data_IF_614798152977
#
_entry.id   IF_614798152977
#
_cell.length_a   1.000
_cell.length_b   1.000
_cell.length_c   1.000
_cell.angle_alpha   90.00
_cell.angle_beta   90.00
_cell.angle_gamma   90.00
#
_symmetry.space_group_name_H-M   'P 1'
#
loop_
_entity.id
_entity.type
_entity.pdbx_description
1 polymer ?
#
# COMPACT_ATOMS: atom_id res chain seq x y z
N UNK A 1 -60.39 6.95 -12.55
CA UNK A 1 -61.37 8.24 -13.36
C UNK A 1 -62.29 8.14 -12.04
N UNK A 2 -62.46 10.07 -11.64
CA UNK A 2 -63.48 10.84 -10.79
C UNK A 2 -62.70 10.96 -9.57
N UNK A 3 -62.66 11.81 -8.91
CA UNK A 3 -62.02 12.17 -7.38
C UNK A 3 -62.23 13.53 -6.90
N UNK A 4 -62.90 14.12 -6.64
CA UNK A 4 -62.73 15.52 -6.75
C UNK A 4 -62.19 15.99 -4.87
N UNK A 5 -61.14 16.98 -5.07
CA UNK A 5 -61.47 18.55 -4.08
C UNK A 5 -62.23 18.68 -2.82
N UNK A 6 -61.79 19.45 -1.75
CA UNK A 6 -61.52 20.93 -2.30
C UNK A 6 -60.86 22.02 -1.74
N UNK A 7 -60.42 22.76 -2.28
CA UNK A 7 -59.64 24.08 -1.99
C UNK A 7 -59.83 24.69 -0.72
N UNK A 8 -59.05 25.43 -0.10
CA UNK A 8 -59.14 26.56 0.93
C UNK A 8 -58.10 27.30 0.65
N UNK A 9 -58.73 28.53 0.30
CA UNK A 9 -57.99 30.06 -0.26
C UNK A 9 -57.31 30.64 1.53
N UNK A 10 -56.49 31.78 1.21
CA UNK A 10 -56.40 33.20 1.67
C UNK A 10 -54.85 33.86 1.74
N UNK A 11 -54.79 33.93 0.09
CA UNK A 11 -54.01 35.43 0.21
C UNK A 11 -53.81 36.18 1.26
N UNK A 12 -52.47 36.62 0.98
CA UNK A 12 -52.19 37.84 1.00
C UNK A 12 -50.26 38.31 1.11
N UNK A 13 -50.24 38.81 -0.15
CA UNK A 13 -48.82 39.84 -0.63
C UNK A 13 -49.10 41.17 -0.12
N UNK A 14 -47.50 41.90 0.54
CA UNK A 14 -47.64 42.66 0.68
C UNK A 14 -46.59 43.49 1.77
N UNK A 15 -45.39 44.10 0.92
CA UNK A 15 -44.84 44.90 2.21
C UNK A 15 -43.85 43.99 3.69
N UNK A 16 -42.44 43.79 3.02
CA UNK A 16 -41.37 44.27 4.12
C UNK A 16 -40.44 45.46 3.85
N UNK A 17 -40.50 46.54 4.29
CA UNK A 17 -39.38 47.59 4.42
C UNK A 17 -38.35 47.57 4.69
N UNK A 18 -37.17 47.96 3.98
CA UNK A 18 -35.79 48.06 4.75
C UNK A 18 -35.72 48.84 6.18
N UNK A 19 -35.10 48.04 7.17
CA UNK A 19 -34.75 48.23 8.14
C UNK A 19 -33.23 48.22 8.58
N UNK A 20 -32.90 49.30 8.22
CA UNK A 20 -31.05 49.27 8.38
C UNK A 20 -31.01 49.13 10.22
N UNK A 21 -29.95 48.21 10.55
CA UNK A 21 -29.53 48.55 12.15
C UNK A 21 -28.09 48.47 11.83
N UNK A 22 -27.57 50.09 12.19
CA UNK A 22 -26.51 50.08 12.04
C UNK A 22 -26.21 50.02 13.65
N UNK A 23 -25.28 48.80 13.51
CA UNK A 23 -24.46 48.26 15.10
C UNK A 23 -23.38 49.20 14.88
N UNK A 24 -22.86 50.06 15.88
CA UNK A 24 -21.82 51.11 15.84
C UNK A 24 -20.66 50.38 16.16
N UNK A 25 -19.09 50.29 16.00
CA UNK A 25 -17.70 49.38 16.10
C UNK A 25 -16.90 49.83 17.33
N UNK A 26 -18.19 50.27 18.43
CA UNK A 26 -17.48 50.04 20.00
C UNK A 26 -18.09 48.91 20.81
N UNK A 27 -18.92 48.43 20.23
CA UNK A 27 -19.99 47.20 21.14
C UNK A 27 -18.65 46.35 21.30
N UNK A 28 -18.27 46.10 19.38
CA UNK A 28 -17.19 44.93 19.55
C UNK A 28 -16.07 44.69 20.12
N UNK A 29 -15.32 45.78 20.16
CA UNK A 29 -14.14 45.72 21.09
C UNK A 29 -14.08 45.55 22.59
N UNK A 30 -15.57 45.83 23.19
CA UNK A 30 -15.65 45.74 24.15
C UNK A 30 -15.78 44.06 24.88
N UNK A 31 -16.43 43.53 23.71
CA UNK A 31 -16.62 41.90 24.23
C UNK A 31 -14.99 41.17 23.75
N UNK A 32 -14.10 42.28 22.97
CA UNK A 32 -12.84 40.87 22.57
C UNK A 32 -11.88 41.40 23.74
N UNK A 33 -12.40 42.31 24.56
CA UNK A 33 -11.83 43.12 26.07
C UNK A 33 -11.91 42.52 27.15
N UNK A 34 -13.21 41.91 27.14
CA UNK A 34 -13.52 40.48 28.10
C UNK A 34 -13.02 39.25 27.99
N UNK A 35 -12.41 38.90 26.54
CA UNK A 35 -12.33 37.72 26.34
C UNK A 35 -10.75 37.14 26.55
N UNK A 36 -9.88 38.42 26.40
CA UNK A 36 -8.33 38.61 26.87
C UNK A 36 -7.40 38.57 28.38
N UNK A 37 -8.82 39.09 28.97
CA UNK A 37 -8.47 38.88 30.66
C UNK A 37 -8.18 37.62 31.55
N UNK A 38 -8.71 36.42 31.09
CA UNK A 38 -8.65 35.25 31.61
C UNK A 38 -7.74 34.13 31.52
N UNK A 39 -6.86 34.04 30.68
CA UNK A 39 -5.36 32.89 30.91
C UNK A 39 -4.56 33.75 30.43
N UNK A 40 -4.29 34.40 31.90
CA UNK A 40 -2.52 34.12 32.37
C UNK A 40 -1.48 32.69 32.45
N UNK A 41 -1.18 32.66 31.28
CA UNK A 41 0.17 31.68 31.71
C UNK A 41 1.79 32.85 31.33
N UNK A 42 2.44 32.93 31.97
CA UNK A 42 3.07 34.00 31.78
C UNK A 42 4.71 33.26 30.77
N UNK A 43 4.70 33.79 30.09
CA UNK A 43 6.14 34.11 29.15
C UNK A 43 6.77 33.97 29.62
N UNK A 44 7.89 32.62 29.95
CA UNK A 44 9.19 33.23 30.39
C UNK A 44 10.42 32.78 28.84
N UNK A 45 10.79 33.37 28.72
CA UNK A 45 11.96 33.45 27.32
C UNK A 45 12.85 32.43 27.64
N UNK A 46 12.08 31.36 26.68
CA UNK A 46 12.87 30.51 25.98
C UNK A 46 13.52 30.86 24.97
N UNK A 47 15.06 31.40 25.18
CA UNK A 47 16.71 31.48 23.82
C UNK A 47 16.28 29.98 23.78
N UNK A 48 16.10 29.94 22.51
CA UNK A 48 16.37 28.47 21.65
C UNK A 48 17.34 28.65 21.20
N UNK A 49 18.75 28.04 21.44
CA UNK A 49 19.89 27.79 21.45
C UNK A 49 19.63 26.93 19.96
N UNK A 50 19.77 27.21 18.64
CA UNK A 50 20.19 25.85 17.85
C UNK A 50 21.51 25.57 18.08
N UNK A 51 21.56 24.62 18.99
CA UNK A 51 22.74 23.38 19.02
C UNK A 51 22.98 22.62 17.78
N UNK A 52 23.37 23.21 17.02
CA UNK A 52 24.32 22.75 15.73
C UNK A 52 25.01 21.25 16.03
N UNK A 53 24.32 20.48 16.58
CA UNK A 53 24.45 18.89 17.16
C UNK A 53 25.09 18.66 15.48
N UNK A 54 26.90 18.69 15.51
CA UNK A 54 27.76 18.07 14.55
C UNK A 54 26.91 16.49 14.34
N UNK A 55 26.25 16.22 13.38
CA UNK A 55 25.75 14.54 13.17
C UNK A 55 26.76 14.31 13.02
N UNK A 56 28.25 13.45 13.39
CA UNK A 56 29.16 12.63 13.32
C UNK A 56 28.81 11.87 12.19
N UNK A 57 28.99 11.63 11.06
CA UNK A 57 28.59 11.06 9.94
C UNK A 57 29.35 9.49 10.62
N UNK A 58 28.67 9.19 11.05
CA UNK A 58 28.72 7.36 11.09
C UNK A 58 28.97 6.84 9.81
N UNK A 59 29.85 6.01 9.09
CA UNK A 59 29.91 5.60 8.03
C UNK A 59 28.62 4.85 7.48
N UNK A 60 28.20 5.74 6.28
CA UNK A 60 27.07 5.24 5.53
C UNK A 60 27.58 3.54 5.32
N UNK A 61 27.29 2.36 5.87
CA UNK A 61 27.60 1.67 5.53
C UNK A 61 26.64 1.34 3.95
N UNK A 62 26.96 1.26 2.92
CA UNK A 62 26.26 1.31 1.92
C UNK A 62 25.26 0.11 1.76
N UNK A 63 23.65 0.31 1.90
CA UNK A 63 22.79 -0.42 1.44
C UNK A 63 22.81 -1.24 0.09
N UNK A 64 23.76 -0.56 -0.95
CA UNK A 64 23.57 -1.46 -2.15
C UNK A 64 24.35 -2.59 -2.13
N UNK A 65 24.78 -3.28 -1.48
CA UNK A 65 25.14 -4.82 -1.86
C UNK A 65 23.77 -5.24 -1.77
N UNK A 66 22.76 -5.48 -2.44
CA UNK A 66 22.25 -6.37 -2.90
C UNK A 66 22.83 -7.35 -3.31
N UNK A 67 23.39 -8.62 -2.92
CA UNK A 67 23.84 -9.65 -3.49
C UNK A 67 23.06 -9.99 -5.12
N UNK A 68 23.78 -10.00 -6.11
CA UNK A 68 23.60 -10.26 -7.46
C UNK A 68 22.68 -11.72 -7.59
N UNK A 69 20.99 -11.58 -7.46
CA UNK A 69 20.09 -12.43 -7.60
C UNK A 69 20.56 -13.35 -8.12
N UNK A 70 20.66 -14.75 -7.70
CA UNK A 70 21.33 -15.97 -8.54
C UNK A 70 20.15 -16.44 -9.85
N UNK A 71 20.27 -16.51 -10.96
CA UNK A 71 19.90 -16.76 -12.08
C UNK A 71 18.56 -18.15 -11.49
N UNK A 72 17.39 -17.84 -11.97
CA UNK A 72 16.26 -18.61 -11.44
C UNK A 72 15.95 -19.37 -9.90
N UNK A 73 15.49 -18.27 -9.67
CA UNK A 73 15.02 -19.30 -7.92
C UNK A 73 14.15 -19.80 -8.22
N UNK A 74 14.18 -21.12 -7.40
CA UNK A 74 13.85 -22.46 -7.76
C UNK A 74 12.75 -22.59 -6.11
N UNK A 75 11.67 -23.07 -6.42
CA UNK A 75 10.96 -23.51 -5.35
C UNK A 75 11.76 -24.25 -4.51
N UNK A 76 11.30 -24.43 -3.12
CA UNK A 76 11.64 -25.77 -2.45
C UNK A 76 11.14 -26.67 -2.72
N UNK A 77 11.96 -27.98 -3.20
CA UNK A 77 11.68 -29.67 -3.51
C UNK A 77 10.34 -30.09 -1.82
N UNK A 78 9.80 -30.05 -1.90
CA UNK A 78 8.97 -30.63 -0.70
C UNK A 78 8.70 -32.10 -0.77
N UNK A 79 9.47 -33.06 -1.15
CA UNK A 79 8.90 -34.25 -1.67
C UNK A 79 9.11 -34.88 -0.54
N UNK A 80 10.21 -34.76 0.10
CA UNK A 80 10.63 -35.35 1.44
C UNK A 80 9.69 -35.10 2.26
N UNK A 81 8.87 -34.15 2.48
CA UNK A 81 8.01 -33.78 3.87
C UNK A 81 6.76 -34.12 3.35
N UNK A 82 6.29 -35.12 2.73
CA UNK A 82 4.60 -34.66 2.10
C UNK A 82 3.46 -33.79 2.91
N UNK A 83 3.64 -34.11 4.08
CA UNK A 83 2.97 -33.33 4.96
C UNK A 83 2.99 -32.00 5.43
N UNK A 84 4.06 -31.37 4.83
CA UNK A 84 4.42 -30.09 5.28
C UNK A 84 3.04 -28.81 5.08
N UNK A 85 2.81 -27.94 5.92
CA UNK A 85 1.59 -27.05 5.72
C UNK A 85 1.99 -26.24 5.98
N UNK A 86 1.20 -25.14 4.96
CA UNK A 86 1.34 -23.58 4.82
C UNK A 86 0.79 -22.98 5.57
N UNK A 87 0.82 -22.04 6.60
CA UNK A 87 -1.01 -21.27 6.73
C UNK A 87 -0.39 -19.33 6.40
N UNK A 88 -1.44 -19.01 5.71
CA UNK A 88 -1.42 -17.53 5.06
C UNK A 88 -2.43 -16.76 6.15
N UNK A 89 -2.28 -15.84 6.86
CA UNK A 89 -3.56 -14.56 7.61
C UNK A 89 -3.47 -13.11 6.91
N UNK A 90 -4.27 -12.93 6.75
CA UNK A 90 -4.49 -11.73 6.38
C UNK A 90 -5.73 -11.12 7.17
N UNK A 91 -5.64 -10.39 8.30
CA UNK A 91 -7.15 -10.37 9.42
C UNK A 91 -7.71 -8.96 8.72
N UNK A 92 -6.88 -7.89 7.77
CA UNK A 92 -7.77 -6.34 7.55
C UNK A 92 -8.29 -7.03 5.99
N UNK A 93 -9.18 -5.74 5.89
CA UNK A 93 -10.08 -5.95 4.39
C UNK A 93 -8.97 -5.36 3.37
N UNK A 94 -8.08 -5.18 3.39
CA UNK A 94 -6.94 -4.00 2.76
C UNK A 94 -5.74 -5.52 2.38
N UNK A 95 -4.99 -4.77 1.96
CA UNK A 95 -3.12 -5.43 1.40
C UNK A 95 -3.74 -6.52 0.65
N UNK A 96 -4.51 -7.01 -0.20
CA UNK A 96 -4.93 -7.72 -1.17
C UNK A 96 -3.48 -7.79 -1.86
N UNK A 97 -2.91 -6.89 -2.34
CA UNK A 97 -1.94 -6.80 -3.11
C UNK A 97 -1.04 -7.74 -3.09
N UNK A 98 -0.23 -7.57 -1.53
CA UNK A 98 0.46 -8.62 -0.56
C UNK A 98 -0.14 -9.36 -0.83
N UNK A 99 -1.03 -10.52 -0.17
CA UNK A 99 -1.55 -11.59 -0.11
C UNK A 99 -1.97 -12.05 -2.25
N UNK A 100 -1.91 -11.29 -2.60
CA UNK A 100 -2.10 -11.47 -4.31
C UNK A 100 -0.74 -12.22 -4.49
N UNK A 101 0.17 -11.28 -4.30
CA UNK A 101 2.02 -11.70 -4.20
C UNK A 101 2.30 -12.87 -3.77
N UNK A 102 1.89 -13.21 -2.39
CA UNK A 102 1.82 -14.89 -1.96
C UNK A 102 1.44 -15.41 -2.83
N UNK A 103 -0.22 -15.09 -2.83
CA UNK A 103 -0.47 -16.58 -3.75
C UNK A 103 0.14 -16.93 -4.70
N UNK A 104 1.37 -15.76 -5.63
CA UNK A 104 1.51 -16.11 -6.99
C UNK A 104 3.06 -16.96 -6.04
N UNK A 105 3.45 -16.56 -4.88
CA UNK A 105 4.68 -17.19 -4.74
C UNK A 105 4.87 -18.69 -3.79
N UNK A 106 3.88 -19.01 -3.57
CA UNK A 106 3.08 -19.78 -3.57
C UNK A 106 2.16 -21.22 -4.01
N UNK A 107 1.95 -20.55 -5.36
CA UNK A 107 1.13 -21.75 -6.12
C UNK A 107 1.99 -22.69 -6.48
N UNK A 108 3.15 -23.49 -6.54
CA UNK A 108 3.51 -24.83 -6.32
C UNK A 108 3.24 -25.51 -4.85
N UNK A 109 3.21 -25.07 -3.80
CA UNK A 109 2.63 -25.33 -3.03
C UNK A 109 0.80 -25.59 -2.36
N UNK A 110 -0.18 -24.90 -3.59
CA UNK A 110 -1.38 -24.60 -3.09
C UNK A 110 -2.18 -25.29 -2.37
N UNK A 111 -2.37 -26.70 -2.76
CA UNK A 111 -2.53 -27.57 -1.91
C UNK A 111 -2.43 -28.20 -0.61
N UNK A 112 -1.12 -27.64 -0.50
CA UNK A 112 -0.32 -27.57 1.08
C UNK A 112 -0.74 -26.15 1.99
N UNK A 113 -1.31 -25.13 0.81
CA UNK A 113 -1.82 -23.62 1.62
C UNK A 113 -3.14 -23.90 2.31
N UNK A 114 -2.97 -22.69 3.55
CA UNK A 114 -4.26 -22.50 3.99
C UNK A 114 -4.45 -20.98 3.86
N UNK A 115 -5.21 -20.70 3.16
CA UNK A 115 -5.26 -18.91 3.28
C UNK A 115 -6.77 -18.48 4.30
N UNK A 116 -6.20 -17.83 5.43
CA UNK A 116 -7.29 -17.49 6.86
C UNK A 116 -7.60 -15.55 5.79
N UNK A 117 -8.31 -15.05 5.49
CA UNK A 117 -8.85 -13.75 5.26
C UNK A 117 -10.04 -13.33 5.63
N UNK A 118 -10.28 -11.89 5.90
CA UNK A 118 -11.26 -11.35 6.81
C UNK A 118 -12.52 -11.72 6.17
N UNK A 119 -13.49 -11.42 6.77
CA UNK A 119 -14.98 -12.05 6.19
C UNK A 119 -15.38 -11.21 5.14
N UNK A 120 -15.19 -9.57 5.08
CA UNK A 120 -15.70 -8.78 4.61
C UNK A 120 -14.18 -8.90 2.81
N UNK A 121 -13.70 -9.80 2.86
CA UNK A 121 -12.92 -9.75 1.41
C UNK A 121 -13.93 -10.37 0.11
N UNK A 122 -15.61 -11.21 0.39
CA UNK A 122 -16.03 -11.38 -0.22
C UNK A 122 -17.16 -10.19 -0.60
N UNK A 123 -17.12 -8.91 0.31
CA UNK A 123 -17.96 -7.72 -0.07
C UNK A 123 -17.61 -7.28 -1.56
N UNK A 124 -18.94 -6.80 -2.16
CA UNK A 124 -18.98 -5.83 -4.02
C UNK A 124 -17.78 -4.75 -3.42
N UNK A 125 -17.36 -4.60 -2.48
CA UNK A 125 -16.39 -3.82 -1.78
C UNK A 125 -15.47 -3.98 -1.47
N UNK A 126 -14.89 -5.05 -1.56
CA UNK A 126 -13.57 -5.90 -1.17
C UNK A 126 -12.75 -6.14 -2.10
N UNK A 127 -12.53 -4.86 -2.79
CA UNK A 127 -11.36 -4.35 -3.44
C UNK A 127 -10.97 -5.49 -5.04
N UNK A 128 -12.62 -6.37 -5.05
CA UNK A 128 -12.35 -7.01 -5.98
C UNK A 128 -11.27 -8.52 -6.14
N UNK A 129 -9.91 -8.29 -5.16
CA UNK A 129 -9.51 -9.48 -5.25
C UNK A 129 -9.94 -11.14 -5.24
N UNK A 130 -11.11 -11.00 -4.80
CA UNK A 130 -11.69 -12.24 -4.99
C UNK A 130 -11.25 -12.85 -5.97
N UNK A 131 -11.72 -12.66 -7.40
CA UNK A 131 -11.33 -13.21 -8.66
C UNK A 131 -9.83 -13.77 -8.57
N UNK A 132 -8.70 -13.22 -7.91
CA UNK A 132 -7.56 -14.04 -7.89
C UNK A 132 -7.42 -14.93 -7.09
N UNK A 133 -8.01 -14.94 -5.75
CA UNK A 133 -7.53 -15.57 -5.09
C UNK A 133 -8.37 -17.06 -5.10
N UNK A 134 -9.51 -17.15 -6.10
CA UNK A 134 -10.43 -18.25 -6.61
C UNK A 134 -9.63 -18.86 -7.67
N UNK A 135 -9.35 -18.33 -7.69
CA UNK A 135 -7.87 -19.05 -9.31
C UNK A 135 -6.41 -19.83 -8.87
N UNK A 136 -6.40 -19.89 -7.56
CA UNK A 136 -4.79 -20.02 -6.95
C UNK A 136 -5.17 -21.62 -6.52
N UNK A 137 -5.82 -21.94 -6.77
CA UNK A 137 -5.85 -23.47 -6.15
C UNK A 137 -6.02 -23.68 -4.66
N UNK A 138 -5.47 -22.80 -3.64
CA UNK A 138 -5.52 -22.70 -2.27
C UNK A 138 -6.52 -22.60 -1.49
N UNK A 139 -6.12 -23.67 -0.53
CA UNK A 139 -7.54 -23.16 0.24
C UNK A 139 -8.05 -22.27 1.13
N UNK A 140 -8.95 -21.35 0.75
CA UNK A 140 -9.03 -19.80 1.61
C UNK A 140 -10.48 -20.36 2.53
N UNK A 141 -10.46 -19.80 3.55
CA UNK A 141 -10.80 -19.45 4.76
C UNK A 141 -11.28 -18.09 5.32
N UNK A 142 -12.24 -17.83 5.34
CA UNK A 142 -13.33 -16.61 5.77
C UNK A 142 -12.84 -16.19 7.67
N UNK A 143 -12.26 -15.61 8.23
CA UNK A 143 -12.44 -15.02 9.72
C UNK A 143 -14.01 -15.09 9.70
N UNK A 144 -14.39 -15.58 10.23
CA UNK A 144 -16.27 -15.72 10.75
C UNK A 144 -15.80 -16.04 12.74
N UNK A 145 -16.78 -15.49 13.03
CA UNK A 145 -17.28 -16.24 14.61
C UNK A 145 -16.89 -17.90 14.33
N UNK A 146 -17.91 -18.21 13.59
CA UNK A 146 -17.71 -20.15 13.43
C UNK A 146 -16.44 -20.43 13.02
N UNK A 147 -15.98 -20.13 12.51
CA UNK A 147 -14.62 -20.53 11.64
C UNK A 147 -13.45 -20.42 13.09
N UNK A 148 -13.62 -19.12 13.75
CA UNK A 148 -13.07 -19.65 14.95
C UNK A 148 -12.83 -20.02 15.76
N UNK A 149 -14.56 -20.59 15.94
CA UNK A 149 -15.08 -21.61 17.13
C UNK A 149 -14.11 -23.17 16.43
N UNK A 150 -14.14 -23.39 15.10
CA UNK A 150 -13.62 -24.61 14.24
C UNK A 150 -12.02 -24.39 14.85
N UNK A 151 -11.25 -23.46 14.44
CA UNK A 151 -9.86 -23.46 14.51
C UNK A 151 -10.08 -23.93 16.28
N UNK A 152 -10.71 -23.39 16.51
CA UNK A 152 -10.86 -23.51 18.94
C UNK A 152 -10.54 -25.01 18.59
N UNK A 153 -11.37 -25.73 18.36
CA UNK A 153 -11.53 -27.65 18.22
C UNK A 153 -10.26 -28.03 17.37
N UNK A 154 -9.96 -27.95 16.02
CA UNK A 154 -9.69 -28.25 15.85
C UNK A 154 -7.85 -27.88 15.58
N UNK A 155 -7.53 -27.37 16.65
CA UNK A 155 -5.90 -26.67 16.77
C UNK A 155 -5.50 -26.64 15.27
N UNK A 156 -5.29 -26.53 14.47
CA UNK A 156 -4.57 -26.85 12.93
C UNK A 156 -3.02 -26.32 13.59
N UNK A 157 -2.28 -27.63 12.83
CA UNK A 157 -0.73 -27.15 13.08
C UNK A 157 -0.30 -26.74 11.35
N UNK A 158 0.55 -25.73 11.44
CA UNK A 158 1.71 -25.48 10.15
C UNK A 158 2.96 -25.35 10.27
N UNK A 159 3.61 -25.63 9.21
CA UNK A 159 5.14 -25.58 9.45
C UNK A 159 5.84 -24.27 9.26
N UNK A 160 4.90 -23.87 8.74
CA UNK A 160 5.03 -21.93 8.23
C UNK A 160 3.65 -21.52 8.20
N UNK A 161 3.68 -20.38 8.93
CA UNK A 161 2.53 -19.42 9.49
C UNK A 161 2.75 -18.21 8.93
N UNK A 162 2.40 -17.61 8.32
CA UNK A 162 2.51 -16.27 7.61
C UNK A 162 1.69 -15.22 7.66
N UNK A 163 2.01 -14.16 9.03
CA UNK A 163 0.68 -13.02 9.04
C UNK A 163 1.19 -11.93 8.29
N UNK A 164 0.15 -11.55 7.52
CA UNK A 164 -0.16 -10.38 6.72
C UNK A 164 0.08 -8.40 7.22
N UNK A 165 0.51 -7.91 7.54
CA UNK A 165 0.34 -6.62 8.16
C UNK A 165 -0.20 -7.12 9.55
N UNK A 166 0.38 -7.95 10.58
CA UNK A 166 0.16 -7.83 11.90
C UNK A 166 -0.02 -6.51 12.60
N UNK A 167 1.46 -5.54 12.35
CA UNK A 167 0.56 -4.12 13.12
C UNK A 167 -0.40 -3.64 13.04
N UNK A 168 -1.64 -3.92 11.79
CA UNK A 168 -3.07 -3.34 11.75
C UNK A 168 -3.92 -4.15 13.01
N UNK A 169 -3.71 -5.45 12.67
CA UNK A 169 -4.90 -6.19 13.83
C UNK A 169 -4.22 -7.23 14.85
N UNK A 170 -2.97 -6.45 15.48
CA UNK A 170 -2.43 -7.37 16.17
C UNK A 170 -3.15 -8.08 17.66
N UNK A 171 -4.44 -7.93 17.75
CA UNK A 171 -5.24 -8.37 18.68
C UNK A 171 -6.13 -9.19 18.44
N UNK A 172 -6.93 -9.68 17.29
CA UNK A 172 -7.24 -10.71 16.41
C UNK A 172 -6.15 -11.37 15.78
N UNK A 173 -5.19 -11.18 15.73
CA UNK A 173 -4.13 -12.03 15.56
C UNK A 173 -3.65 -13.16 16.55
N UNK A 174 -3.54 -12.52 17.35
CA UNK A 174 -3.32 -12.69 19.24
C UNK A 174 -4.71 -13.88 19.63
N UNK A 175 -5.61 -13.40 19.20
CA UNK A 175 -7.13 -14.42 19.35
C UNK A 175 -6.75 -15.34 18.69
N UNK A 176 -6.79 -15.25 17.35
CA UNK A 176 -6.57 -16.48 16.54
C UNK A 176 -5.23 -17.63 16.75
N UNK A 177 -3.92 -17.05 16.75
CA UNK A 177 -3.03 -17.57 17.64
C UNK A 177 -2.53 -18.67 18.92
N UNK A 178 -3.68 -18.20 19.71
CA UNK A 178 -4.26 -18.99 20.66
C UNK A 178 -4.88 -20.72 20.23
N UNK A 179 -4.62 -20.51 18.85
CA UNK A 179 -5.60 -21.90 18.77
C UNK A 179 -4.80 -22.48 17.40
N UNK A 180 -3.91 -22.05 17.03
CA UNK A 180 -3.31 -22.48 15.81
C UNK A 180 -2.00 -22.61 16.53
N UNK A 181 -1.58 -23.77 16.27
CA UNK A 181 -0.24 -24.24 16.80
C UNK A 181 0.79 -24.06 15.58
N UNK A 182 1.86 -23.77 15.34
CA UNK A 182 2.71 -23.50 14.42
C UNK A 182 4.48 -23.73 14.60
N UNK A 183 5.31 -23.93 14.08
CA UNK A 183 6.61 -24.01 14.28
C UNK A 183 7.64 -22.71 13.62
N UNK A 184 7.37 -22.25 12.62
CA UNK A 184 7.60 -21.23 12.62
C UNK A 184 6.59 -19.97 12.00
N UNK A 185 6.74 -18.89 12.47
CA UNK A 185 6.15 -17.67 11.93
C UNK A 185 6.64 -16.40 11.83
N UNK A 186 6.37 -16.14 10.04
CA UNK A 186 6.71 -15.10 9.50
C UNK A 186 6.32 -13.69 9.34
N UNK A 187 6.37 -12.91 10.16
CA UNK A 187 5.28 -11.38 10.66
C UNK A 187 5.77 -10.41 9.62
N UNK A 188 5.18 -10.06 8.17
CA UNK A 188 5.32 -8.67 7.35
C UNK A 188 4.29 -7.66 7.51
N UNK A 189 5.23 -7.24 8.46
CA UNK A 189 5.09 -5.72 9.10
C UNK A 189 5.39 -4.33 8.40
N UNK A 190 3.88 -3.95 8.16
CA UNK A 190 4.09 -2.45 7.13
C UNK A 190 4.57 -1.43 7.68
N UNK A 191 4.59 -1.05 9.05
CA UNK A 191 5.13 -0.07 9.46
C UNK A 191 6.64 -0.26 10.83
N UNK A 192 7.60 0.39 10.38
CA UNK A 192 8.52 -0.08 11.63
C UNK A 192 8.04 0.77 12.76
N UNK A 193 7.52 1.72 12.70
CA UNK A 193 7.11 2.54 13.48
C UNK A 193 5.75 2.49 14.40
N UNK A 194 5.47 1.15 14.32
CA UNK A 194 4.04 0.51 15.55
C UNK A 194 4.58 0.51 16.65
N UNK A 195 3.61 1.62 17.91
CA UNK A 195 3.93 1.73 19.12
C UNK A 195 4.05 0.49 20.26
N UNK A 196 3.61 -1.42 19.45
CA UNK A 196 3.99 -1.82 20.67
C UNK A 196 4.18 -3.11 19.98
N UNK A 197 5.27 -2.91 19.11
CA UNK A 197 6.11 -3.95 18.38
C UNK A 197 6.88 -5.11 19.12
N UNK A 198 7.05 -4.73 20.77
CA UNK A 198 7.62 -5.80 21.75
C UNK A 198 5.85 -6.51 21.76
N UNK A 199 4.67 -6.21 21.40
CA UNK A 199 4.10 -7.20 21.97
C UNK A 199 3.66 -8.03 20.52
N UNK A 200 4.03 -7.57 19.28
CA UNK A 200 3.63 -7.88 17.97
C UNK A 200 5.02 -9.25 17.78
N UNK A 201 5.97 -9.01 18.31
CA UNK A 201 7.30 -10.17 18.77
C UNK A 201 6.18 -11.45 19.38
N UNK A 202 5.98 -11.19 20.69
CA UNK A 202 6.02 -11.80 21.65
C UNK A 202 4.40 -12.79 20.98
N UNK A 203 3.34 -12.03 20.58
CA UNK A 203 2.47 -12.76 19.68
C UNK A 203 2.87 -13.50 18.67
N UNK A 204 4.47 -13.77 18.07
CA UNK A 204 4.05 -13.80 16.74
C UNK A 204 4.80 -15.00 17.60
N UNK A 205 5.65 -15.43 18.41
CA UNK A 205 6.43 -16.08 18.86
C UNK A 205 5.84 -16.79 19.87
N UNK A 206 4.76 -16.44 20.32
CA UNK A 206 3.79 -17.37 21.59
C UNK A 206 3.35 -18.82 20.85
N UNK A 207 2.87 -19.49 21.60
CA UNK A 207 2.96 -21.24 21.65
C UNK A 207 4.29 -21.54 21.19
N UNK A 208 5.01 -21.61 21.37
CA UNK A 208 6.79 -22.19 21.48
C UNK A 208 7.09 -22.04 19.64
N UNK A 209 6.50 -20.86 18.83
CA UNK A 209 7.09 -20.85 17.45
C UNK A 209 8.28 -19.77 17.71
N UNK A 210 9.17 -19.77 16.67
CA UNK A 210 9.91 -18.90 16.63
C UNK A 210 9.52 -18.15 15.29
N UNK A 211 9.88 -16.97 15.62
CA UNK A 211 9.18 -15.62 14.48
C UNK A 211 10.27 -15.22 14.04
N UNK A 212 10.21 -14.83 12.83
CA UNK A 212 11.10 -13.93 11.74
C UNK A 212 10.06 -12.70 11.25
N UNK A 213 10.88 -11.50 11.67
CA UNK A 213 10.15 -10.32 11.04
C UNK A 213 10.74 -10.40 10.00
N UNK A 214 9.85 -10.00 9.07
CA UNK A 214 10.19 -9.32 7.91
C UNK A 214 9.32 -8.05 7.17
N UNK A 215 9.75 -6.95 6.68
CA UNK A 215 9.08 -6.03 6.08
C UNK A 215 8.80 -6.13 4.07
N UNK A 216 8.29 -5.19 3.65
CA UNK A 216 7.70 -5.39 2.11
C UNK A 216 9.09 -4.16 1.62
N UNK A 217 9.99 -3.10 2.40
CA UNK A 217 11.01 -2.71 1.75
C UNK A 217 12.36 -2.49 2.73
N UNK A 218 13.31 -2.21 2.15
CA UNK A 218 14.99 -2.39 2.44
C UNK A 218 14.77 -1.17 4.01
N UNK A 219 14.20 -0.19 3.95
CA UNK A 219 14.14 1.09 4.90
C UNK A 219 13.41 1.23 5.50
N UNK A 220 12.28 0.22 5.84
CA UNK A 220 11.32 -0.01 6.69
C UNK A 220 12.24 -1.47 7.57
N UNK A 221 12.69 -2.58 6.67
CA UNK A 221 13.32 -3.23 7.48
C UNK A 221 14.65 -3.17 8.41
N UNK A 222 15.04 -1.95 7.75
CA UNK A 222 16.32 -1.21 8.31
C UNK A 222 15.59 -0.73 9.91
N UNK A 223 15.06 0.13 9.65
CA UNK A 223 14.02 1.03 10.41
C UNK A 223 13.58 -0.01 12.15
N UNK A 224 12.72 -1.01 11.39
CA UNK A 224 12.53 -2.30 12.40
C UNK A 224 13.63 -2.78 12.67
N UNK A 225 14.56 -3.11 12.56
CA UNK A 225 16.00 -3.56 13.13
C UNK A 225 16.28 -3.11 14.25
N UNK A 226 16.43 -1.46 13.18
CA UNK A 226 17.13 -0.65 15.12
C UNK A 226 16.49 -0.64 16.28
N UNK A 227 14.90 -0.96 15.68
CA UNK A 227 13.72 -0.71 16.96
C UNK A 227 13.66 -1.64 17.49
N UNK A 228 13.80 -3.04 17.16
CA UNK A 228 13.55 -4.48 17.89
C UNK A 228 15.14 -5.22 18.42
N UNK A 229 16.21 -4.34 17.67
CA UNK A 229 17.65 -5.02 17.95
C UNK A 229 17.43 -6.58 17.47
N UNK A 230 16.39 -6.94 16.44
CA UNK A 230 16.61 -7.73 15.70
C UNK A 230 17.01 -7.76 13.91
N UNK A 231 17.82 -8.76 13.45
CA UNK A 231 17.87 -9.14 12.10
C UNK A 231 16.37 -9.02 11.70
N UNK A 232 16.02 -8.07 10.53
CA UNK A 232 14.66 -7.93 9.70
C UNK A 232 15.52 -7.74 8.44
N UNK A 233 14.28 -8.99 7.52
CA UNK A 233 14.82 -8.88 5.64
C UNK A 233 13.33 -8.11 5.55
N UNK A 234 13.74 -7.99 3.92
CA UNK A 234 12.47 -7.14 3.39
C UNK A 234 12.09 -8.20 2.44
N UNK A 235 10.78 -8.93 1.95
CA UNK A 235 10.16 -9.41 1.11
C UNK A 235 9.33 -9.01 0.52
N UNK A 236 9.23 -8.84 -0.75
CA UNK A 236 8.15 -8.11 -1.56
C UNK A 236 7.89 -9.14 -2.64
N UNK A 237 6.47 -9.84 -2.50
CA UNK A 237 5.84 -11.07 -3.26
C UNK A 237 4.94 -10.14 -3.73
N UNK A 238 5.35 -10.18 -5.74
CA UNK A 238 3.86 -9.47 -6.33
C UNK A 238 3.55 -10.11 -7.34
N UNK A 239 2.35 -10.07 -7.64
CA UNK A 239 1.17 -10.26 -8.13
C UNK A 239 1.31 -9.82 -10.01
N UNK A 240 2.23 -10.36 -10.93
CA UNK A 240 2.10 -10.29 -12.17
C UNK A 240 0.81 -10.23 -13.22
N UNK A 241 0.19 -9.10 -12.75
CA UNK A 241 -0.74 -8.73 -13.43
C UNK A 241 -0.80 -8.70 -15.23
N UNK A 242 -1.93 -9.22 -15.48
CA UNK A 242 -1.99 -9.51 -17.06
C UNK A 242 -3.31 -8.56 -17.88
N UNK A 243 -3.23 -7.43 -18.32
CA UNK A 243 -3.90 -6.26 -18.55
C UNK A 243 -4.84 -7.47 -19.82
N UNK A 244 -5.83 -6.55 -20.03
CA UNK A 244 -6.45 -6.72 -21.53
C UNK A 244 -5.68 -6.71 -22.91
N UNK A 245 -5.57 -5.28 -22.58
CA UNK A 245 -4.58 -4.62 -23.32
C UNK A 245 -2.88 -4.29 -23.20
N UNK A 246 -2.25 -5.29 -23.29
CA UNK A 246 -0.54 -5.03 -23.06
C UNK A 246 0.07 -4.15 -23.64
N UNK A 247 -0.06 -3.03 -23.13
CA UNK A 247 0.96 -2.12 -23.45
C UNK A 247 2.08 -1.67 -24.04
N UNK A 248 2.74 -2.87 -22.93
CA UNK A 248 3.95 -3.36 -23.78
C UNK A 248 4.48 -4.00 -24.65
N UNK A 249 3.35 -4.37 -25.97
CA UNK A 249 3.27 -4.86 -26.99
C UNK A 249 2.57 -3.81 -28.41
N UNK A 250 1.88 -2.57 -27.49
CA UNK A 250 1.32 -1.71 -28.32
C UNK A 250 2.41 -1.34 -29.79
N UNK A 251 2.29 -1.14 -30.76
CA UNK A 251 3.00 -0.35 -31.94
C UNK A 251 3.49 1.35 -30.82
N UNK A 252 4.29 1.75 -31.82
CA UNK A 252 4.84 3.22 -31.22
C UNK A 252 3.20 4.53 -31.50
N UNK A 253 2.50 4.10 -32.49
CA UNK A 253 1.49 4.68 -32.86
C UNK A 253 -0.22 4.31 -31.93
N UNK A 254 0.04 3.05 -31.58
CA UNK A 254 -1.52 2.61 -30.32
C UNK A 254 -0.77 2.84 -28.65
N UNK A 255 0.89 3.07 -28.71
CA UNK A 255 1.13 3.23 -27.69
C UNK A 255 0.46 4.80 -26.99
N UNK A 256 0.52 5.83 -27.91
CA UNK A 256 -0.03 7.21 -27.15
C UNK A 256 -1.19 7.34 -27.48
N UNK A 257 -1.90 7.67 -26.43
CA UNK A 257 -3.56 8.16 -26.43
C UNK A 257 -4.20 7.05 -26.89
N UNK A 258 -4.04 5.94 -27.51
CA UNK A 258 -4.72 4.77 -27.57
C UNK A 258 -4.52 3.99 -26.19
N UNK A 259 -3.03 3.44 -25.86
CA UNK A 259 -2.73 2.61 -24.83
C UNK A 259 -2.65 3.45 -23.64
N UNK A 260 -1.98 4.25 -23.53
CA UNK A 260 -1.08 5.52 -22.81
C UNK A 260 -1.70 6.27 -22.85
N UNK A 261 -2.51 6.60 -21.17
CA UNK A 261 -3.18 8.05 -21.19
C UNK A 261 -3.57 8.97 -19.93
N UNK A 262 -2.38 9.83 -19.54
CA UNK A 262 -2.68 10.10 -18.28
C UNK A 262 -1.89 9.79 -17.34
N UNK A 263 -2.10 9.83 -16.06
CA UNK A 263 -1.40 9.89 -14.76
C UNK A 263 -2.18 9.31 -13.57
N UNK A 264 -1.35 8.39 -12.88
CA UNK A 264 -2.45 7.61 -11.83
C UNK A 264 -1.67 8.13 -10.90
N UNK A 265 -2.79 8.43 -9.73
CA UNK A 265 -2.67 8.72 -8.06
C UNK A 265 -3.61 7.48 -7.24
N UNK A 266 -2.72 6.74 -6.62
CA UNK A 266 -3.57 5.59 -5.92
C UNK A 266 -3.74 5.92 -4.58
N UNK A 267 -5.05 5.55 -3.84
CA UNK A 267 -5.08 5.24 -2.56
C UNK A 267 -6.20 5.87 -1.95
N UNK A 268 -6.45 6.51 -0.38
CA UNK A 268 -7.27 6.85 0.29
C UNK A 268 -7.50 8.44 0.29
N UNK A 269 -8.68 8.80 -0.59
CA UNK A 269 -8.56 10.54 -0.61
C UNK A 269 -8.24 11.02 0.25
N UNK A 270 -7.33 11.53 0.68
CA UNK A 270 -6.79 12.07 2.18
C UNK A 270 -5.74 12.85 2.13
N UNK A 271 -5.61 13.98 2.18
CA UNK A 271 -3.84 15.10 2.29
C UNK A 271 -2.91 14.31 3.30
N UNK A 272 -3.79 13.93 4.17
CA UNK A 272 -2.72 12.75 5.21
C UNK A 272 -1.74 11.88 4.90
N UNK A 273 -2.19 11.22 3.31
CA UNK A 273 -1.41 10.24 2.47
C UNK A 273 -1.21 10.41 1.62
N UNK A 274 -1.53 11.36 0.43
CA UNK A 274 -0.89 11.81 -0.39
C UNK A 274 -0.95 13.45 -0.55
N UNK A 275 0.02 14.17 -1.01
CA UNK A 275 -0.08 15.54 -0.94
C UNK A 275 -1.00 16.13 -2.35
N UNK A 276 -1.93 15.72 -2.42
CA UNK A 276 -2.81 16.19 -3.14
C UNK A 276 -2.59 17.76 -3.91
N UNK A 277 -3.06 18.71 -2.22
CA UNK A 277 -2.68 20.09 -2.61
C UNK A 277 -1.31 20.51 -3.73
N UNK A 278 -0.42 20.29 -2.53
CA UNK A 278 0.93 20.55 -3.73
C UNK A 278 0.58 20.53 -5.11
N UNK A 279 0.34 19.12 -5.71
CA UNK A 279 0.23 18.54 -6.95
C UNK A 279 -0.55 19.92 -7.55
N UNK A 280 -2.16 19.90 -7.17
CA UNK A 280 -3.01 21.02 -7.74
C UNK A 280 -2.52 22.20 -7.67
N UNK A 281 -1.66 23.15 -6.81
CA UNK A 281 -0.57 23.74 -7.19
C UNK A 281 -0.02 24.44 -8.45
N UNK A 282 0.94 22.82 -8.54
CA UNK A 282 1.76 23.08 -9.49
C UNK A 282 1.33 22.82 -10.90
N UNK A 283 0.15 22.37 -10.94
CA UNK A 283 -0.76 22.34 -12.02
C UNK A 283 -1.85 23.77 -12.47
N UNK A 284 -2.51 24.57 -11.55
CA UNK A 284 -2.60 25.70 -11.45
C UNK A 284 -1.89 26.45 -12.42
N UNK A 285 -0.25 26.41 -12.02
CA UNK A 285 1.02 27.19 -12.07
C UNK A 285 1.33 26.70 -13.78
N UNK A 286 0.82 25.53 -14.42
CA UNK A 286 1.59 24.72 -15.99
C UNK A 286 -0.04 24.79 -16.50
N UNK A 287 -0.93 25.39 -16.29
CA UNK A 287 -1.95 25.13 -16.77
C UNK A 287 -2.67 25.28 -18.13
N UNK A 288 -1.97 26.31 -18.84
CA UNK A 288 -2.22 26.55 -20.06
C UNK A 288 -1.01 25.65 -20.65
N UNK A 289 -0.35 24.99 -20.41
CA UNK A 289 0.42 24.00 -21.47
C UNK A 289 -0.34 22.21 -20.80
N UNK A 290 -1.41 22.27 -20.11
CA UNK A 290 -2.05 21.13 -19.82
C UNK A 290 -2.90 21.12 -20.56
N UNK A 291 -3.63 22.17 -21.19
CA UNK A 291 -5.16 22.28 -21.59
C UNK A 291 -4.87 22.66 -23.24
N UNK A 292 -3.59 22.93 -23.24
CA UNK A 292 -3.68 22.98 -25.17
C UNK A 292 -2.22 22.71 -25.58
N UNK A 293 -1.33 22.93 -26.53
CA UNK A 293 -0.29 22.18 -27.28
C UNK A 293 -0.37 21.07 -27.40
N UNK A 294 0.74 19.78 -27.63
CA UNK A 294 0.95 18.43 -27.54
C UNK A 294 0.38 17.49 -26.12
N UNK A 295 0.20 18.61 -25.12
CA UNK A 295 -0.51 17.67 -23.93
C UNK A 295 -1.94 16.98 -23.66
N UNK A 296 -2.78 18.54 -24.47
CA UNK A 296 -4.57 18.37 -25.09
C UNK A 296 -4.47 16.92 -25.11
N UNK A 297 -5.35 16.12 -24.38
CA UNK A 297 -5.88 15.00 -24.77
C UNK A 297 -5.36 14.20 -24.43
N UNK A 298 -4.11 13.74 -24.52
CA UNK A 298 -3.08 12.92 -23.20
C UNK A 298 -3.26 13.30 -21.57
N UNK A 299 -3.02 14.57 -21.29
CA UNK A 299 -2.87 14.83 -20.54
C UNK A 299 -4.27 14.69 -19.13
N UNK A 300 -4.18 14.06 -18.46
CA UNK A 300 -4.92 13.66 -17.19
C UNK A 300 -4.77 13.09 -15.80
N UNK A 301 -5.14 13.17 -14.79
CA UNK A 301 -4.99 12.59 -13.34
C UNK A 301 -6.19 11.77 -13.36
N UNK A 302 -5.82 10.45 -13.75
CA UNK A 302 -6.64 9.45 -13.03
C UNK A 302 -6.72 8.82 -11.65
N UNK A 303 -7.46 9.36 -10.30
CA UNK A 303 -7.31 9.07 -9.30
C UNK A 303 -8.14 8.02 -8.54
N UNK A 304 -7.44 6.73 -8.22
CA UNK A 304 -8.16 5.26 -8.10
C UNK A 304 -8.02 5.08 -5.97
N UNK A 305 -9.07 4.80 -5.74
CA UNK A 305 -9.55 4.34 -4.38
C UNK A 305 -10.48 4.83 -4.00
N UNK A 306 -10.63 4.87 -2.51
CA UNK A 306 -11.67 5.36 -1.67
C UNK A 306 -10.99 6.43 -1.07
N UNK A 307 -12.87 7.27 -0.59
CA UNK A 307 -12.91 8.50 0.34
C UNK A 307 -13.77 9.44 -0.20
N UNK A 308 -14.10 10.73 0.24
CA UNK A 308 -15.20 11.82 -0.12
C UNK A 308 -14.39 12.19 -0.99
N UNK A 309 -14.82 12.88 -2.37
CA UNK A 309 -14.10 13.86 -3.44
C UNK A 309 -14.03 15.11 -3.13
N UNK A 310 -14.60 15.52 -2.25
CA UNK A 310 -14.70 16.86 -1.58
C UNK A 310 -13.40 16.95 -0.68
N UNK A 311 -12.48 15.81 -0.16
CA UNK A 311 -11.05 15.62 0.84
C UNK A 311 -10.26 15.68 -0.36
N UNK A 312 -10.33 15.87 -1.77
CA UNK A 312 -9.22 15.64 -2.75
C UNK A 312 -9.03 16.98 -3.14
N UNK A 313 -9.86 18.49 -2.61
CA UNK A 313 -9.64 19.68 -2.76
C UNK A 313 -9.16 20.07 -3.98
N UNK A 314 -10.26 19.72 -4.74
CA UNK A 314 -9.76 20.31 -6.36
C UNK A 314 -10.37 21.60 -6.53
N UNK A 315 -9.22 22.11 -7.29
CA UNK A 315 -9.85 23.95 -8.05
C UNK A 315 -10.69 23.19 -9.28
N UNK A 316 -11.60 24.58 -9.24
CA UNK A 316 -12.91 24.44 -10.29
C UNK A 316 -12.25 24.36 -11.60
N UNK A 317 -11.07 25.45 -12.01
CA UNK A 317 -10.37 25.25 -12.99
C UNK A 317 -9.46 23.64 -13.58
N UNK A 318 -8.87 22.97 -12.48
CA UNK A 318 -8.15 21.97 -12.83
C UNK A 318 -9.52 20.59 -12.91
N UNK A 319 -10.03 20.75 -12.41
CA UNK A 319 -11.42 19.58 -12.14
C UNK A 319 -11.45 18.64 -13.62
N UNK A 320 -11.90 19.63 -14.39
CA UNK A 320 -12.03 18.96 -15.96
C UNK A 320 -10.55 17.75 -16.35
N UNK A 321 -9.56 18.13 -15.91
CA UNK A 321 -8.62 17.22 -15.92
C UNK A 321 -7.97 15.79 -14.80
N UNK A 322 -8.96 16.33 -14.17
CA UNK A 322 -8.95 15.07 -13.35
C UNK A 322 -10.02 13.81 -13.31
N UNK A 323 -9.86 12.82 -13.18
CA UNK A 323 -11.06 11.27 -13.09
C UNK A 323 -10.85 10.84 -11.60
N UNK A 324 -11.80 10.74 -10.81
CA UNK A 324 -11.97 9.86 -9.69
C UNK A 324 -12.66 8.61 -10.09
N UNK A 325 -12.07 7.48 -9.86
CA UNK A 325 -12.27 6.29 -9.96
C UNK A 325 -12.65 5.70 -8.51
N UNK A 326 -14.02 5.25 -7.98
CA UNK A 326 -14.28 4.76 -7.12
C UNK A 326 -14.43 3.29 -6.71
N UNK A 327 -13.51 2.50 -5.59
CA UNK A 327 -13.78 1.40 -5.53
C UNK A 327 -13.65 0.63 -6.24
N UNK A 328 -12.46 0.93 -7.48
CA UNK A 328 -12.39 -0.10 -8.51
C UNK A 328 -12.07 -1.43 -8.43
N UNK A 329 -12.78 -2.73 -8.77
CA UNK A 329 -12.50 -4.35 -8.61
C UNK A 329 -10.84 -4.46 -9.09
N UNK A 330 -10.05 -5.23 -8.47
CA UNK A 330 -8.80 -5.46 -8.72
C UNK A 330 -8.51 -5.73 -9.51
N UNK A 331 -9.12 -5.86 -10.52
CA UNK A 331 -8.56 -6.55 -12.04
C UNK A 331 -8.63 -4.67 -12.89
N UNK A 332 -9.73 -4.40 -12.71
CA UNK A 332 -10.08 -2.95 -13.40
C UNK A 332 -9.63 -1.62 -12.74
N UNK A 333 -8.75 -2.23 -11.70
CA UNK A 333 -8.10 -1.17 -10.77
C UNK A 333 -6.50 -1.51 -11.33
N UNK A 334 -6.12 -2.37 -11.63
CA UNK A 334 -4.15 -2.58 -12.06
C UNK A 334 -4.61 -2.48 -13.79
N UNK A 335 -5.72 -2.80 -14.53
CA UNK A 335 -6.49 -2.53 -15.61
C UNK A 335 -6.21 -0.62 -15.93
N UNK A 336 -6.95 0.12 -15.07
CA UNK A 336 -6.58 1.52 -15.28
C UNK A 336 -5.46 1.88 -14.77
N UNK A 337 -4.33 1.44 -14.23
CA UNK A 337 -3.29 1.88 -13.72
C UNK A 337 -2.23 1.72 -14.89
N UNK A 338 -2.14 0.33 -15.47
CA UNK A 338 -1.73 0.00 -16.56
C UNK A 338 -1.37 0.92 -18.08
N UNK A 339 -2.66 1.42 -17.78
CA UNK A 339 -2.73 2.40 -19.31
C UNK A 339 -2.28 3.80 -18.71
N UNK A 340 -1.90 4.44 -17.80
CA UNK A 340 -1.36 5.34 -17.39
C UNK A 340 -0.06 5.79 -17.91
N UNK A 341 0.73 6.59 -18.25
CA UNK A 341 1.82 6.92 -18.47
C UNK A 341 3.06 6.94 -17.14
N UNK A 342 2.79 7.01 -15.85
CA UNK A 342 2.90 6.89 -14.49
C UNK A 342 2.17 6.69 -13.19
N UNK A 343 2.53 6.14 -12.26
CA UNK A 343 1.79 6.45 -11.46
C UNK A 343 2.65 7.70 -10.04
N UNK A 344 2.15 8.75 -9.51
CA UNK A 344 2.85 9.48 -9.03
C UNK A 344 2.09 8.98 -7.45
N UNK A 345 3.45 9.23 -6.88
CA UNK A 345 3.42 8.70 -5.30
C UNK A 345 3.00 9.63 -4.48
N UNK A 346 3.34 10.85 -4.68
CA UNK A 346 3.08 11.75 -3.96
C UNK A 346 2.68 12.18 -1.81
N UNK A 347 4.23 10.91 -1.87
CA UNK A 347 3.83 11.04 -0.25
C UNK A 347 3.35 12.12 0.54
N UNK A 348 2.74 11.74 1.41
CA UNK A 348 2.33 13.04 2.42
C UNK A 348 3.32 13.43 3.63
N UNK A 349 4.70 12.60 3.63
CA UNK A 349 5.33 13.26 4.47
C UNK A 349 6.71 11.91 4.42
N UNK A 350 7.79 12.51 4.97
CA UNK A 350 9.03 11.66 5.37
C UNK A 350 9.05 10.25 5.68
N UNK A 351 7.69 9.97 6.42
CA UNK A 351 8.04 8.94 7.44
C UNK A 351 7.79 7.62 5.80
N UNK A 352 7.39 7.72 4.84
CA UNK A 352 7.32 6.88 4.04
C UNK A 352 8.57 6.62 3.05
N UNK A 353 10.06 7.17 3.74
CA UNK A 353 11.10 7.02 3.11
C UNK A 353 12.07 6.81 4.31
N UNK A 354 11.27 6.52 5.55
CA UNK A 354 12.08 6.09 6.68
C UNK A 354 11.27 4.83 7.60
N UNK A 355 10.44 4.57 7.49
CA UNK A 355 9.45 3.66 8.58
C UNK A 355 8.05 3.29 7.89
N UNK A 356 7.28 3.77 6.93
CA UNK A 356 6.35 3.36 6.26
C UNK A 356 6.27 2.61 4.65
N UNK A 357 6.00 1.62 4.37
CA UNK A 357 6.14 1.08 3.37
C UNK A 357 4.52 2.23 2.53
N UNK A 358 4.95 1.95 1.21
CA UNK A 358 4.00 2.86 -0.19
C UNK A 358 4.11 1.77 -0.77
N UNK A 359 2.25 1.62 -0.83
CA UNK A 359 1.87 0.86 -1.79
C UNK A 359 1.78 1.01 -3.31
N UNK A 360 2.61 2.25 -3.43
CA UNK A 360 2.42 2.50 -4.53
C UNK A 360 4.07 1.98 -5.61
N UNK A 361 4.42 1.60 -4.73
CA UNK A 361 5.83 0.32 -5.13
C UNK A 361 5.04 -0.49 -5.74
N UNK A 362 4.39 -1.01 -4.93
CA UNK A 362 3.61 -2.61 -5.54
C UNK A 362 2.66 -2.11 -6.64
N UNK A 363 1.75 -1.12 -6.14
CA UNK A 363 0.83 -1.09 -7.42
C UNK A 363 1.58 -0.60 -8.73
N UNK A 364 2.28 -0.37 -8.87
CA UNK A 364 3.79 0.03 -10.12
C UNK A 364 4.13 -0.95 -10.86
N UNK A 365 4.92 -2.27 -9.60
CA UNK A 365 5.21 -3.67 -10.13
C UNK A 365 4.24 -4.50 -10.65
N UNK A 366 3.14 -4.62 -9.89
CA UNK A 366 1.90 -5.13 -10.38
C UNK A 366 1.65 -4.94 -11.68
N UNK A 367 1.14 -3.73 -12.34
CA UNK A 367 0.24 -3.22 -13.23
C UNK A 367 1.71 -3.35 -14.28
N UNK A 368 3.02 -3.03 -14.20
CA UNK A 368 4.12 -2.84 -14.76
C UNK A 368 3.94 -1.32 -15.06
N UNK A 369 3.66 -0.17 -14.48
CA UNK A 369 3.09 1.35 -14.90
C UNK A 369 4.98 1.89 -14.13
N UNK A 370 5.19 2.50 -14.89
CA UNK A 370 6.18 2.82 -13.67
C UNK A 370 5.58 4.35 -12.67
N UNK A 371 6.69 4.68 -11.86
CA UNK A 371 6.51 5.37 -10.91
C UNK A 371 7.43 7.24 -11.42
N UNK A 372 7.19 8.41 -10.86
CA UNK A 372 7.64 9.68 -10.79
C UNK A 372 8.19 9.49 -9.64
N UNK A 373 9.21 9.80 -9.65
CA UNK A 373 10.19 9.75 -7.98
C UNK A 373 11.57 10.53 -8.29
N UNK A 374 11.86 10.56 -6.81
CA UNK A 374 12.85 11.67 -6.84
C UNK A 374 14.33 10.93 -6.36
N UNK A 375 15.50 11.47 -6.36
CA UNK A 375 16.61 10.47 -5.78
C UNK A 375 16.45 9.88 -3.93
N UNK A 376 15.64 10.45 -3.56
CA UNK A 376 15.05 9.98 -1.88
C UNK A 376 13.90 9.05 -1.51
N UNK A 377 13.13 8.80 -3.19
CA UNK A 377 12.55 7.98 -2.79
C UNK A 377 12.79 6.43 -3.23
N UNK A 378 14.15 6.77 -4.33
CA UNK A 378 14.82 5.67 -4.74
C UNK A 378 16.01 5.11 -3.95
N UNK A 379 16.51 5.56 -2.57
CA UNK A 379 17.40 5.22 -1.84
C UNK A 379 16.33 4.92 -0.30
N UNK A 380 15.40 5.19 -0.48
CA UNK A 380 14.31 4.27 0.30
C UNK A 380 14.04 3.11 -0.19
N UNK A 381 13.86 3.15 -1.30
CA UNK A 381 13.30 2.16 -2.10
C UNK A 381 14.03 1.01 -3.35
N UNK A 382 15.36 0.58 -2.37
CA UNK A 382 16.46 0.00 -3.43
C UNK A 382 15.86 -1.46 -4.23
N UNK A 383 14.41 -1.59 -4.00
CA UNK A 383 13.90 -2.45 -5.35
C UNK A 383 13.93 -2.61 -6.69
N UNK A 384 13.66 -0.67 -6.89
CA UNK A 384 13.05 0.16 -7.93
C UNK A 384 15.12 0.82 -8.06
N UNK A 385 15.43 1.28 -9.47
CA UNK A 385 16.18 1.94 -10.11
C UNK A 385 15.99 3.23 -10.82
N UNK A 386 17.04 3.97 -11.17
CA UNK A 386 16.82 4.93 -12.68
C UNK A 386 16.15 4.79 -13.90
N UNK A 387 15.98 3.05 -14.19
CA UNK A 387 15.65 2.87 -15.35
C UNK A 387 14.17 2.43 -15.04
N UNK A 388 13.94 2.20 -13.70
CA UNK A 388 12.59 1.83 -13.40
C UNK A 388 11.37 3.08 -13.31
N UNK A 389 12.07 4.33 -13.37
CA UNK A 389 11.11 5.46 -12.50
C UNK A 389 11.39 6.58 -13.86
N UNK A 390 10.54 7.31 -13.97
CA UNK A 390 10.42 9.00 -14.33
C UNK A 390 11.06 9.80 -13.03
N UNK A 391 12.43 9.65 -13.41
CA UNK A 391 13.50 10.34 -12.28
C UNK A 391 12.66 12.00 -12.39
N UNK A 392 12.35 12.83 -11.44
CA UNK A 392 12.72 13.60 -10.61
C UNK A 392 13.82 14.62 -10.84
N UNK A 393 14.11 15.31 -11.92
CA UNK A 393 15.65 16.63 -11.74
C UNK A 393 15.42 17.65 -10.95
N UNK A 394 16.93 17.52 -10.28
CA UNK A 394 16.68 19.64 -9.62
C UNK A 394 15.93 19.96 -10.20
N UNK A 395 15.06 20.63 -9.66
CA UNK A 395 14.33 21.98 -9.68
C UNK A 395 13.08 21.56 -10.32
N UNK A 396 13.05 20.33 -10.92
CA UNK A 396 11.73 20.26 -11.78
C UNK A 396 10.29 19.70 -10.29
N UNK A 397 9.27 19.99 -10.89
CA UNK A 397 8.25 19.88 -10.33
C UNK A 397 7.41 18.75 -10.78
N UNK A 398 6.37 17.67 -9.94
CA UNK A 398 6.13 16.78 -10.88
C UNK A 398 5.10 16.84 -11.52
N UNK A 399 4.48 17.81 -12.02
CA UNK A 399 4.23 18.46 -13.56
C UNK A 399 4.90 18.65 -14.37
N UNK A 400 6.01 19.12 -14.01
CA UNK A 400 7.22 19.29 -15.11
C UNK A 400 7.59 17.93 -15.57
N UNK A 401 7.76 17.01 -14.61
CA UNK A 401 8.30 15.38 -14.62
C UNK A 401 6.92 15.22 -16.05
N UNK A 402 5.97 14.99 -15.56
CA UNK A 402 4.38 14.66 -16.09
C UNK A 402 4.53 15.04 -17.74
N UNK A 403 4.97 16.88 -17.75
CA UNK A 403 4.78 16.93 -18.90
C UNK A 403 6.06 16.23 -19.73
N UNK A 404 6.91 16.51 -19.31
CA UNK A 404 8.44 15.52 -19.75
C UNK A 404 8.12 14.35 -20.26
N UNK A 405 7.69 13.67 -19.67
CA UNK A 405 7.23 12.49 -20.10
C UNK A 405 5.71 11.99 -21.20
N UNK A 406 5.00 13.09 -21.51
CA UNK A 406 4.49 12.98 -22.19
C UNK A 406 4.93 13.29 -23.69
N UNK A 407 6.10 13.85 -23.99
CA UNK A 407 6.89 14.39 -24.50
C UNK A 407 8.19 13.39 -25.27
N UNK A 408 8.21 12.10 -24.04
CA UNK A 408 9.38 11.35 -24.23
C UNK A 408 8.69 10.40 -25.34
N UNK A 409 9.82 9.98 -26.47
CA UNK A 409 9.56 8.60 -27.11
C UNK A 409 8.70 7.42 -26.99
N UNK A 410 8.24 6.88 -27.90
CA UNK A 410 7.48 5.83 -27.37
C UNK A 410 8.66 4.49 -27.32
N UNK A 411 9.93 4.11 -27.62
CA UNK A 411 10.21 3.75 -27.70
C UNK A 411 11.06 3.63 -26.28
N UNK A 412 11.44 4.91 -25.61
CA UNK A 412 11.90 4.81 -24.00
C UNK A 412 11.00 4.63 -22.67
N UNK A 413 9.89 5.32 -23.57
CA UNK A 413 8.60 4.82 -22.67
C UNK A 413 8.26 3.07 -22.61
N UNK A 414 8.56 2.44 -23.34
CA UNK A 414 8.65 0.73 -23.39
C UNK A 414 10.01 0.39 -23.01
N UNK A 415 10.79 1.20 -22.61
CA UNK A 415 12.43 0.65 -21.74
C UNK A 415 11.56 1.25 -20.51
N UNK A 416 11.47 2.03 -19.81
CA UNK A 416 11.67 2.10 -18.93
C UNK A 416 10.13 1.08 -18.14
N UNK A 417 9.37 0.82 -18.61
CA UNK A 417 8.02 0.06 -18.78
C UNK A 417 8.96 -1.92 -18.28
N UNK A 418 9.63 -2.24 -19.79
CA UNK A 418 10.16 -3.49 -19.39
C UNK A 418 11.27 -3.09 -18.21
N UNK A 419 11.69 -1.76 -17.66
CA UNK A 419 12.31 -2.25 -16.80
C UNK A 419 11.83 -2.62 -15.22
N UNK A 420 10.77 -2.06 -15.20
CA UNK A 420 9.65 -1.98 -14.10
C UNK A 420 9.00 -3.35 -13.97
N UNK A 421 8.66 -4.02 -15.11
CA UNK A 421 8.57 -5.43 -14.94
C UNK A 421 9.71 -6.68 -14.64
N UNK A 422 10.99 -5.72 -15.12
CA UNK A 422 12.22 -6.94 -14.74
C UNK A 422 12.54 -6.44 -13.48
N UNK A 423 12.23 -5.41 -12.36
CA UNK A 423 12.29 -5.15 -11.34
C UNK A 423 11.18 -5.84 -9.98
N UNK A 424 10.17 -6.12 -11.10
CA UNK A 424 8.95 -7.22 -10.87
C UNK A 424 9.53 -9.04 -10.68
N UNK A 425 10.05 -9.27 -11.68
CA UNK A 425 10.80 -10.46 -11.49
C UNK A 425 12.17 -10.98 -10.43
N UNK A 426 12.52 -9.69 -10.37
CA UNK A 426 14.05 -9.77 -8.95
C UNK A 426 13.12 -9.74 -7.90
N UNK A 427 11.94 -8.98 -7.62
CA UNK A 427 11.12 -8.72 -5.95
C UNK A 427 10.85 -10.51 -6.05
N UNK A 428 10.10 -10.99 -6.96
CA UNK A 428 9.27 -12.44 -6.92
C UNK A 428 10.48 -13.30 -6.67
N UNK A 429 11.84 -13.32 -7.24
CA UNK A 429 13.24 -14.34 -7.47
C UNK A 429 13.09 -14.23 -5.72
N UNK A 430 13.38 -13.03 -5.33
CA UNK A 430 13.81 -12.53 -4.13
C UNK A 430 12.98 -13.75 -2.91
N UNK A 431 11.55 -12.95 -3.21
CA UNK A 431 10.61 -13.91 -2.43
C UNK A 431 10.49 -15.31 -2.57
N UNK A 432 10.90 -16.28 -3.64
CA UNK A 432 10.80 -17.37 -3.95
C UNK A 432 11.89 -17.76 -3.06
N UNK A 433 13.20 -17.13 -3.38
CA UNK A 433 14.47 -17.66 -2.15
C UNK A 433 13.76 -17.80 -0.98
N UNK A 434 13.52 -16.36 -0.46
CA UNK A 434 13.28 -16.47 0.93
C UNK A 434 12.23 -17.88 1.37
N UNK A 435 10.98 -17.57 0.79
CA UNK A 435 10.01 -18.91 0.92
C UNK A 435 11.44 -20.49 1.14
N UNK A 436 11.97 -20.38 0.17
CA UNK A 436 12.36 -21.54 -0.42
C UNK A 436 13.40 -22.07 0.71
N UNK A 437 13.92 -21.48 1.38
CA UNK A 437 15.15 -21.65 2.72
C UNK A 437 14.42 -21.61 3.30
N UNK A 438 13.59 -21.19 4.48
CA UNK A 438 12.72 -21.22 5.37
C UNK A 438 12.25 -23.04 5.12
N UNK A 439 11.46 -22.98 4.17
CA UNK A 439 10.78 -24.28 3.91
C UNK A 439 11.53 -25.62 3.19
N UNK A 440 12.91 -25.30 2.84
CA UNK A 440 13.69 -26.47 2.99
C UNK A 440 14.27 -26.75 4.46
N UNK A 441 14.64 -25.72 5.38
CA UNK A 441 14.97 -26.01 6.62
C UNK A 441 14.02 -26.94 7.47
N UNK A 442 12.42 -26.21 7.34
CA UNK A 442 11.80 -27.31 8.04
C UNK A 442 11.39 -28.37 7.56
N UNK A 443 11.75 -28.93 6.02
CA UNK A 443 11.48 -30.14 5.36
C UNK A 443 12.35 -30.80 6.03
N UNK A 444 13.72 -30.35 6.34
CA UNK A 444 14.87 -31.15 6.32
C UNK A 444 15.09 -31.47 8.21
N UNK A 445 14.55 -30.98 9.04
CA UNK A 445 14.11 -31.27 10.43
C UNK A 445 12.99 -32.19 10.47
N UNK A 446 12.02 -32.25 9.79
CA UNK A 446 10.93 -33.44 9.73
C UNK A 446 11.82 -34.82 9.16
N UNK A 447 12.19 -34.03 8.42
CA UNK A 447 13.35 -35.78 7.75
C UNK A 447 13.67 -36.62 8.81
N UNK A 448 14.77 -35.62 9.50
CA UNK A 448 15.28 -35.91 10.92
C UNK A 448 15.42 -36.67 11.89
N UNK A 449 13.94 -36.56 12.19
CA UNK A 449 13.85 -35.70 14.10
C UNK A 449 12.34 -36.35 14.62
N UNK A 450 11.50 -37.15 13.83
CA UNK A 450 9.87 -37.28 14.50
C UNK A 450 9.97 -38.77 14.50
N UNK A 451 11.09 -39.25 14.41
CA UNK A 451 10.88 -40.96 15.44
C UNK A 451 11.03 -41.17 16.64
N UNK A 452 10.72 -40.13 17.28
CA UNK A 452 11.24 -39.78 18.92
C UNK A 452 10.66 -39.31 19.89
N UNK A 453 9.04 -39.14 19.45
CA UNK A 453 8.01 -38.72 19.81
C UNK A 453 6.93 -39.46 19.73
N UNK A 454 6.68 -40.32 20.83
CA UNK A 454 5.47 -41.54 21.13
C UNK A 454 5.08 -42.74 21.12
N UNK A 455 6.25 -43.38 21.78
CA UNK A 455 5.61 -44.44 22.63
C UNK A 455 5.05 -43.92 23.50
N UNK A 456 3.28 -44.14 23.14
CA UNK A 456 2.48 -44.12 23.66
C UNK A 456 1.97 -45.22 24.79
N UNK A 457 2.82 -45.40 26.18
CA UNK A 457 2.33 -46.90 26.72
C UNK A 457 0.92 -46.81 27.19
N UNK A 458 0.21 -47.71 26.32
CA UNK A 458 -1.12 -48.21 26.99
C UNK A 458 -0.87 -48.53 28.51
N UNK A 459 -1.37 -47.61 29.28
CA UNK A 459 -1.83 -47.96 30.50
C UNK A 459 -3.64 -47.91 30.57
#
# INVERSE_FOLDING_TARGET
MTGNKPQLLHKMAATWSSQKLSATPQLLMLLLQVLFAFCGISFAQATVVYNAATISSSAVVSPNTSAPSAPGAKPANLSSCPNLRIGIINGVPYHYEVVAGLVHTFRPYAKRTDLYLNRYTRSANGDGSWDILRRSRINFRLLTRTLLTSISREKPFYDLLILVSPDYELDANEELLRHIRRRVTVAIVHNSDFNDTQRLIRVAESGGSSAQLVTLSPHTATSLAAATGQTVEWVLPVYPFRPSTNCLQATEVDLLGMCLRGFAIQGKFSNQRRNYSSLWKQMETRREELISGYAKGLFRINILGKGQEDRLGLPQDIEPLVKVHHRVPYRGFFEQLHHNFAILPLLAGPRYLTHKFSSSILSALISGTPLIADKAFLAAYGMVNEQCVYLQKEGETEVDVMLRVMATQATELLTVRQAVVEARKRSNERAVQFYARILTELCSKSANGDSGGGSRGKK
#
